data_IF_375982505051
#
_entry.id   IF_375982505051
#
_cell.length_a   1.000
_cell.length_b   1.000
_cell.length_c   1.000
_cell.angle_alpha   90.00
_cell.angle_beta   90.00
_cell.angle_gamma   90.00
#
_symmetry.space_group_name_H-M   'P 1'
#
loop_
_entity.id
_entity.type
_entity.pdbx_description
1 polymer ?
#
# COMPACT_ATOMS: atom_id res chain seq x y z
N UNK A 1 10.45 23.06 -11.17
CA UNK A 1 10.32 21.63 -11.09
C UNK A 1 8.87 20.77 -10.27
N UNK A 2 8.82 21.08 -9.01
CA UNK A 2 7.47 20.81 -8.03
C UNK A 2 6.58 20.92 -8.67
N UNK A 3 6.36 22.09 -9.77
CA UNK A 3 4.54 22.43 -10.17
C UNK A 3 4.76 21.35 -11.34
N UNK A 4 5.61 21.09 -12.09
CA UNK A 4 5.63 20.24 -13.31
C UNK A 4 5.08 18.31 -12.52
N UNK A 5 6.24 18.21 -11.64
CA UNK A 5 5.75 17.11 -11.31
C UNK A 5 4.02 16.70 -10.70
N UNK A 6 3.91 17.99 -9.88
CA UNK A 6 2.22 17.91 -9.35
C UNK A 6 1.12 17.55 -10.75
N UNK A 7 1.59 18.57 -11.91
CA UNK A 7 0.61 18.63 -13.18
C UNK A 7 0.39 17.09 -13.36
N UNK A 8 1.52 16.74 -13.40
CA UNK A 8 2.04 15.09 -14.17
C UNK A 8 1.28 14.36 -13.15
N UNK A 9 0.82 13.99 -11.92
CA UNK A 9 0.76 13.58 -11.21
C UNK A 9 -0.74 13.33 -10.91
N UNK A 10 -1.22 14.63 -10.95
CA UNK A 10 -2.76 15.26 -11.13
C UNK A 10 -3.38 14.43 -12.22
N UNK A 11 -3.17 14.85 -13.77
CA UNK A 11 -3.28 14.37 -14.63
C UNK A 11 -3.45 12.90 -14.54
N UNK A 12 -2.53 12.03 -14.22
CA UNK A 12 -2.12 10.71 -14.42
C UNK A 12 -2.74 9.63 -13.04
N UNK A 13 -2.70 10.27 -12.03
CA UNK A 13 -3.68 9.81 -10.86
C UNK A 13 -5.30 10.11 -11.41
N UNK A 14 -5.84 11.08 -12.07
CA UNK A 14 -7.21 11.36 -12.00
C UNK A 14 -7.74 10.92 -13.37
N UNK A 15 -6.48 9.98 -14.17
CA UNK A 15 -6.94 9.76 -15.66
C UNK A 15 -6.67 8.12 -15.18
N UNK A 16 -6.38 7.73 -13.82
CA UNK A 16 -6.03 5.48 -13.73
C UNK A 16 -6.80 5.73 -12.86
N UNK A 17 -7.12 6.61 -11.85
CA UNK A 17 -8.13 6.61 -10.40
C UNK A 17 -8.96 7.49 -10.15
N UNK A 18 -9.87 6.70 -9.08
CA UNK A 18 -10.52 7.69 -8.64
C UNK A 18 -10.31 8.33 -7.12
N UNK A 19 -10.08 9.11 -7.18
CA UNK A 19 -9.38 9.18 -5.80
C UNK A 19 -9.81 9.93 -4.79
N UNK A 20 -9.78 8.94 -3.65
CA UNK A 20 -10.97 9.51 -2.24
C UNK A 20 -9.95 10.15 -1.08
N UNK A 21 -10.13 10.99 -0.51
CA UNK A 21 -9.24 11.46 0.98
C UNK A 21 -9.86 11.64 2.00
N UNK A 22 -10.20 11.01 2.83
CA UNK A 22 -9.96 11.15 4.57
C UNK A 22 -9.40 11.32 5.61
N UNK A 23 -9.88 11.86 6.77
CA UNK A 23 -9.03 11.98 7.82
C UNK A 23 -10.11 11.52 8.95
N UNK A 24 -9.02 10.72 9.80
CA UNK A 24 -9.54 10.44 11.01
C UNK A 24 -9.45 11.28 11.89
N UNK A 25 -8.55 12.32 12.25
CA UNK A 25 -8.49 13.33 12.83
C UNK A 25 -7.98 14.76 12.32
N UNK A 26 -8.42 15.09 11.39
CA UNK A 26 -7.97 16.89 10.94
C UNK A 26 -7.70 17.70 11.88
N UNK A 27 -8.42 17.72 12.86
CA UNK A 27 -8.30 18.39 14.19
C UNK A 27 -6.76 18.72 14.46
N UNK A 28 -6.27 17.26 14.40
CA UNK A 28 -4.93 16.86 15.50
C UNK A 28 -3.95 17.36 14.33
N UNK A 29 -4.27 17.22 13.09
CA UNK A 29 -3.23 17.70 11.83
C UNK A 29 -2.96 18.95 11.64
N UNK A 30 -4.15 19.89 11.78
CA UNK A 30 -4.43 21.10 11.41
C UNK A 30 -3.39 21.54 13.06
N UNK A 31 -3.16 20.85 14.20
CA UNK A 31 -2.67 21.21 14.94
C UNK A 31 -1.33 21.03 15.40
N UNK A 32 -0.44 20.36 14.36
CA UNK A 32 0.57 20.16 14.28
C UNK A 32 1.44 21.93 14.09
N UNK A 33 2.38 21.75 15.19
CA UNK A 33 3.12 23.21 15.41
C UNK A 33 3.90 23.00 13.81
N UNK A 34 3.89 23.84 12.79
CA UNK A 34 4.57 24.56 11.82
C UNK A 34 6.21 24.56 11.65
N UNK A 35 6.97 24.52 13.16
CA UNK A 35 8.24 24.77 13.16
C UNK A 35 8.29 23.11 13.20
N UNK A 36 7.55 22.41 13.57
CA UNK A 36 8.22 20.82 14.09
C UNK A 36 8.34 20.22 12.60
N UNK A 37 8.48 19.25 13.04
CA UNK A 37 9.33 18.46 11.55
C UNK A 37 8.47 16.78 11.36
N UNK A 38 7.43 16.84 10.22
CA UNK A 38 6.33 15.75 9.72
C UNK A 38 6.98 15.18 9.14
N UNK A 39 6.51 13.60 9.64
CA UNK A 39 7.15 12.31 8.80
C UNK A 39 5.51 11.51 8.58
N UNK A 40 5.42 11.54 7.33
CA UNK A 40 4.48 10.61 6.85
C UNK A 40 4.87 9.00 6.93
N UNK A 41 4.22 8.13 8.07
CA UNK A 41 4.54 6.80 7.82
C UNK A 41 2.82 5.94 7.02
N UNK A 42 3.44 5.03 6.29
CA UNK A 42 2.46 4.98 5.25
C UNK A 42 2.61 3.23 4.84
N UNK A 43 1.67 2.48 4.47
CA UNK A 43 1.69 1.14 4.11
C UNK A 43 1.98 1.43 2.76
N UNK A 44 2.78 0.20 2.20
CA UNK A 44 2.83 0.35 0.67
C UNK A 44 2.46 -1.01 0.01
N UNK A 45 1.98 -0.57 -1.26
CA UNK A 45 0.94 -1.81 -2.07
C UNK A 45 0.98 -1.59 -3.55
N UNK A 46 1.31 -0.08 -3.85
CA UNK A 46 1.71 -0.13 -5.02
C UNK A 46 3.17 0.89 -5.34
N UNK A 47 3.96 0.77 -6.45
CA UNK A 47 4.86 2.31 -6.98
C UNK A 47 3.87 3.30 -7.15
N UNK A 48 2.59 3.45 -7.72
CA UNK A 48 1.62 4.54 -7.43
C UNK A 48 1.67 5.04 -6.10
N UNK A 49 2.09 4.65 -4.90
CA UNK A 49 1.75 4.91 -3.60
C UNK A 49 2.40 6.52 -3.23
N UNK A 50 3.51 6.56 -4.34
CA UNK A 50 4.40 7.95 -4.43
C UNK A 50 3.37 9.34 -4.95
N UNK A 51 2.88 8.66 -5.82
CA UNK A 51 2.55 9.46 -6.93
C UNK A 51 1.15 9.73 -6.16
N UNK A 52 0.26 9.22 -5.82
CA UNK A 52 -0.93 9.24 -5.52
C UNK A 52 -0.65 10.11 -4.43
N UNK A 53 0.21 9.88 -3.32
CA UNK A 53 0.12 10.68 -1.99
C UNK A 53 0.85 11.86 -2.35
N UNK A 54 1.75 12.36 -3.18
CA UNK A 54 2.41 13.31 -3.46
C UNK A 54 1.13 14.63 -4.28
N UNK A 55 0.59 13.59 -4.85
CA UNK A 55 -1.07 14.53 -5.58
C UNK A 55 -1.82 14.38 -3.88
N UNK A 56 -2.28 14.29 -3.38
CA UNK A 56 -2.91 14.21 -1.73
C UNK A 56 -2.57 15.15 -1.61
N UNK A 57 -1.06 15.51 -1.06
CA UNK A 57 -0.41 15.91 -0.01
C UNK A 57 -0.28 17.48 -0.70
N UNK A 58 -0.41 17.91 -1.75
CA UNK A 58 0.42 18.82 -2.89
C UNK A 58 -0.09 20.24 -2.18
N UNK A 59 -1.77 19.88 -1.66
CA UNK A 59 -2.38 21.73 -1.56
C UNK A 59 -1.93 21.90 -0.13
N UNK A 60 -0.65 22.03 0.37
CA UNK A 60 0.14 22.65 1.14
C UNK A 60 1.52 21.78 1.79
N UNK A 61 2.19 21.01 1.22
CA UNK A 61 2.72 19.80 1.74
C UNK A 61 3.68 19.80 0.57
N UNK A 62 5.18 19.78 0.73
CA UNK A 62 6.32 19.27 -0.07
C UNK A 62 6.73 18.18 0.74
N UNK A 63 6.89 16.74 0.53
CA UNK A 63 7.48 16.04 0.70
C UNK A 63 8.36 15.20 0.46
N UNK A 64 9.76 14.89 0.96
CA UNK A 64 10.75 14.17 0.77
C UNK A 64 10.53 12.75 0.66
N UNK A 65 11.17 12.00 -0.29
CA UNK A 65 10.08 10.65 0.32
C UNK A 65 11.61 9.30 0.19
N UNK A 66 11.46 8.66 0.66
CA UNK A 66 12.46 7.72 0.39
C UNK A 66 11.95 6.30 -0.55
N UNK A 67 12.82 6.95 -1.59
CA UNK A 67 12.33 5.18 -2.88
C UNK A 67 13.66 4.45 -2.93
N UNK A 68 12.88 3.50 -2.95
CA UNK A 68 14.42 1.88 -3.73
C UNK A 68 15.01 2.19 -4.78
N UNK A 69 15.86 1.81 -4.85
CA UNK A 69 17.23 2.00 -5.88
C UNK A 69 16.42 2.00 -7.56
N UNK A 70 15.94 1.05 -8.10
CA UNK A 70 15.23 0.75 -8.83
C UNK A 70 14.05 2.14 -9.42
N UNK A 71 14.25 3.09 -9.14
CA UNK A 71 13.56 4.18 -9.39
C UNK A 71 14.55 4.96 -9.81
N UNK A 72 16.14 4.78 -9.42
CA UNK A 72 17.15 5.54 -10.29
C UNK A 72 17.18 5.54 -11.78
N UNK A 73 16.31 4.27 -12.43
CA UNK A 73 16.19 3.78 -14.12
C UNK A 73 15.36 5.55 -14.83
N UNK A 74 15.82 6.03 -15.88
CA UNK A 74 15.61 6.61 -16.79
C UNK A 74 14.34 6.55 -17.14
N UNK A 75 13.26 7.25 -17.59
CA UNK A 75 13.53 8.95 -16.54
C UNK A 75 12.77 9.15 -15.24
N UNK A 76 13.08 7.60 -14.65
CA UNK A 76 12.18 7.99 -13.21
C UNK A 76 12.62 9.17 -12.38
N UNK A 77 14.16 8.56 -12.30
CA UNK A 77 15.23 9.31 -11.51
C UNK A 77 15.19 10.76 -11.44
N UNK A 78 14.92 11.46 -12.41
CA UNK A 78 14.53 12.91 -12.53
C UNK A 78 13.01 13.30 -11.87
N UNK A 79 12.30 12.40 -12.46
CA UNK A 79 11.16 12.55 -11.55
C UNK A 79 10.58 12.59 -10.26
N UNK A 80 11.24 11.54 -9.97
CA UNK A 80 12.01 11.50 -8.11
C UNK A 80 12.77 12.36 -7.32
N UNK A 81 13.73 13.08 -7.87
CA UNK A 81 14.37 13.81 -7.34
C UNK A 81 13.42 15.05 -7.83
N UNK A 82 12.77 15.21 -8.45
CA UNK A 82 11.91 16.56 -8.53
C UNK A 82 10.88 16.79 -7.62
N UNK A 83 10.65 15.78 -6.95
CA UNK A 83 9.66 15.80 -5.82
C UNK A 83 10.37 15.60 -4.61
N UNK A 84 12.06 15.97 -4.25
CA UNK A 84 12.79 15.67 -3.50
C UNK A 84 12.84 14.29 -2.85
N UNK A 85 12.62 13.33 -3.15
CA UNK A 85 13.32 12.04 -3.09
C UNK A 85 14.62 11.38 -2.95
N UNK A 86 14.75 10.73 -2.13
CA UNK A 86 16.09 10.49 -1.90
C UNK A 86 16.13 8.72 -2.22
N UNK A 87 17.59 8.15 -2.53
CA UNK A 87 17.18 6.92 -3.12
C UNK A 87 17.98 5.97 -1.99
N UNK A 88 17.59 4.64 -1.51
CA UNK A 88 17.86 3.83 -0.74
C UNK A 88 18.01 2.15 -1.46
N UNK A 89 19.18 1.91 -0.78
CA UNK A 89 19.75 0.55 -1.51
C UNK A 89 19.57 -0.48 -0.26
N UNK A 90 18.39 -1.40 -0.21
CA UNK A 90 17.56 -2.22 0.62
C UNK A 90 19.04 -3.42 0.94
N UNK A 91 19.51 -3.67 0.01
CA UNK A 91 20.34 -5.14 0.04
C UNK A 91 21.76 -4.50 0.45
N UNK A 92 22.34 -3.37 0.29
CA UNK A 92 23.61 -2.44 0.60
C UNK A 92 23.52 -2.78 2.31
N UNK A 93 24.82 -3.44 2.85
CA UNK A 93 25.21 -3.53 4.14
C UNK A 93 26.45 -3.16 5.02
N UNK A 94 26.81 -2.45 3.55
CA UNK A 94 28.43 -1.97 4.18
C UNK A 94 28.23 -0.61 5.15
N UNK A 95 28.81 -0.47 6.41
CA UNK A 95 28.50 0.13 7.54
C UNK A 95 28.24 1.59 7.00
N UNK A 96 29.55 2.02 6.24
CA UNK A 96 29.52 3.56 5.42
C UNK A 96 28.50 4.18 4.80
N UNK A 97 27.87 3.01 4.14
CA UNK A 97 26.69 3.48 3.23
C UNK A 97 25.49 3.55 4.27
N UNK A 98 25.32 2.92 5.46
CA UNK A 98 24.58 3.24 6.32
C UNK A 98 24.34 4.62 7.15
N UNK A 99 26.12 4.88 7.94
CA UNK A 99 26.52 6.54 8.48
C UNK A 99 26.29 6.98 7.24
N UNK A 100 26.45 7.63 6.13
CA UNK A 100 26.21 8.22 5.03
C UNK A 100 24.80 8.62 5.48
N UNK A 101 24.03 7.64 5.24
CA UNK A 101 22.49 7.84 5.11
C UNK A 101 21.85 8.48 6.29
N UNK A 102 22.39 7.65 7.39
CA UNK A 102 22.07 8.45 8.77
C UNK A 102 22.25 9.35 8.78
N UNK A 103 23.19 9.99 8.70
CA UNK A 103 24.02 11.77 8.43
C UNK A 103 22.81 12.69 7.74
N UNK A 104 22.50 11.95 6.37
CA UNK A 104 21.61 12.39 5.07
C UNK A 104 20.16 12.77 6.20
N UNK A 105 19.53 11.67 6.69
CA UNK A 105 18.60 11.58 7.27
C UNK A 105 18.10 12.52 7.99
N UNK A 106 19.62 12.63 9.04
CA UNK A 106 19.48 13.74 10.39
C UNK A 106 19.26 14.83 9.57
N UNK A 107 20.37 15.40 8.73
CA UNK A 107 20.64 16.70 7.87
C UNK A 107 18.75 17.09 7.38
N UNK A 108 18.21 16.47 6.97
CA UNK A 108 16.72 16.87 6.49
C UNK A 108 15.54 17.21 7.58
N UNK A 109 15.92 16.13 8.55
CA UNK A 109 15.04 16.39 9.62
C UNK A 109 15.62 17.60 10.54
N UNK A 110 17.12 18.07 10.68
CA UNK A 110 17.41 18.77 11.33
C UNK A 110 16.64 20.20 10.51
N UNK A 111 16.55 20.04 9.22
CA UNK A 111 16.54 20.88 8.17
C UNK A 111 14.57 21.40 8.10
N UNK A 112 13.73 20.58 9.09
CA UNK A 112 12.50 20.69 8.46
C UNK A 112 12.14 20.20 7.58
N UNK A 113 12.46 19.34 6.74
CA UNK A 113 12.31 18.82 5.81
C UNK A 113 10.83 17.98 5.63
N UNK A 114 10.11 17.83 5.62
CA UNK A 114 8.66 16.92 5.49
C UNK A 114 8.88 15.98 4.74
N UNK A 115 8.74 14.57 5.42
CA UNK A 115 9.32 13.10 4.95
C UNK A 115 8.34 12.23 4.85
N UNK A 116 8.47 11.36 4.06
CA UNK A 116 7.47 10.02 3.29
C UNK A 116 7.95 8.63 3.34
N UNK A 117 7.76 7.88 4.29
CA UNK A 117 8.54 6.70 4.79
C UNK A 117 7.50 5.59 4.34
N UNK A 118 7.37 4.58 4.30
CA UNK A 118 6.97 3.38 3.66
C UNK A 118 7.90 2.68 4.95
N UNK A 119 7.38 2.34 6.44
CA UNK A 119 8.03 1.17 6.95
C UNK A 119 8.20 0.34 6.72
N UNK A 120 7.28 -0.59 5.93
CA UNK A 120 7.29 -1.92 5.04
C UNK A 120 8.33 -2.24 4.38
N UNK A 121 9.07 -1.55 4.16
CA UNK A 121 10.51 -1.31 3.88
C UNK A 121 10.72 -2.06 2.01
N UNK A 122 9.09 -2.21 1.64
CA UNK A 122 8.75 -2.93 0.02
C UNK A 122 7.12 -3.13 -0.13
N UNK A 123 6.73 -3.04 -1.14
CA UNK A 123 5.92 -3.64 -2.00
C UNK A 123 5.24 -4.83 -0.74
N UNK A 124 4.08 -5.01 -0.68
CA UNK A 124 3.39 -6.17 -0.67
C UNK A 124 2.82 -7.57 -1.21
N UNK A 125 3.27 -8.41 -1.48
CA UNK A 125 3.33 -9.34 -2.44
C UNK A 125 1.71 -10.21 -2.24
N UNK A 126 1.38 -10.41 -1.18
CA UNK A 126 0.07 -11.39 -0.75
C UNK A 126 -0.80 -10.44 -0.56
N UNK A 127 -0.96 -8.98 -0.52
CA UNK A 127 -2.14 -7.95 0.07
C UNK A 127 -1.73 -7.83 1.75
N UNK A 128 -1.39 -8.28 2.39
CA UNK A 128 -1.21 -8.01 4.00
C UNK A 128 0.05 -6.49 4.28
N UNK A 129 -0.35 -6.27 5.24
CA UNK A 129 1.15 -5.60 5.71
C UNK A 129 2.35 -6.30 6.28
N UNK A 130 3.21 -6.07 5.85
CA UNK A 130 4.66 -6.52 6.60
C UNK A 130 5.05 -5.76 7.93
N UNK A 131 6.17 -6.24 8.32
CA UNK A 131 6.59 -5.94 9.55
C UNK A 131 7.57 -5.02 8.88
N UNK A 132 7.83 -3.92 9.80
CA UNK A 132 8.33 -3.04 9.88
C UNK A 132 9.91 -2.61 9.67
N UNK A 133 10.50 -2.18 8.91
CA UNK A 133 11.96 -2.24 8.88
C UNK A 133 12.16 -0.58 9.92
N UNK A 134 13.08 -0.88 10.89
CA UNK A 134 13.15 0.26 11.87
C UNK A 134 14.37 1.51 11.69
N UNK A 135 15.32 0.54 10.27
CA UNK A 135 16.60 1.74 9.99
C UNK A 135 16.37 3.30 10.09
N UNK A 136 15.23 3.72 8.59
CA UNK A 136 15.18 4.96 8.32
C UNK A 136 14.44 5.79 10.01
N UNK A 137 13.32 5.17 10.64
CA UNK A 137 12.90 5.22 12.11
C UNK A 137 13.86 5.50 12.84
N UNK A 138 15.20 4.99 13.58
CA UNK A 138 15.70 4.85 14.08
C UNK A 138 16.95 6.22 13.57
N UNK A 139 16.70 6.62 12.43
CA UNK A 139 17.97 7.22 11.92
C UNK A 139 17.18 8.77 12.35
N UNK A 140 15.81 8.72 11.92
CA UNK A 140 14.76 9.95 12.29
C UNK A 140 14.74 9.90 13.78
N UNK A 141 14.53 9.48 14.72
CA UNK A 141 14.30 9.57 16.21
C UNK A 141 15.63 9.96 16.77
N UNK A 142 16.73 9.63 16.16
CA UNK A 142 17.83 10.29 16.99
C UNK A 142 18.46 11.53 16.24
N UNK A 143 17.76 12.13 15.76
CA UNK A 143 17.98 13.60 15.15
C UNK A 143 17.53 14.37 16.39
N UNK A 144 16.43 13.87 17.67
CA UNK A 144 16.56 14.79 19.01
C UNK A 144 17.75 14.71 19.40
N UNK A 145 18.55 13.69 19.49
CA UNK A 145 19.51 13.36 20.85
C UNK A 145 20.73 14.81 20.41
N UNK A 146 20.74 15.73 19.11
CA UNK A 146 21.52 16.46 18.67
C UNK A 146 20.96 18.31 19.64
N UNK A 147 21.87 18.48 20.33
CA UNK A 147 21.26 19.77 21.46
C UNK A 147 20.66 20.82 20.86
N UNK A 148 21.45 21.07 19.46
CA UNK A 148 20.71 22.47 18.71
C UNK A 148 19.18 22.28 18.19
N UNK A 149 18.93 20.73 18.46
CA UNK A 149 17.53 20.55 17.60
C UNK A 149 16.41 20.53 18.61
N UNK A 150 15.87 21.93 18.46
CA UNK A 150 14.91 22.13 19.51
C UNK A 150 13.21 21.78 19.08
N UNK A 151 12.84 21.03 17.76
CA UNK A 151 11.61 21.16 17.34
C UNK A 151 11.20 19.46 18.11
N UNK A 152 9.83 19.41 17.48
CA UNK A 152 9.71 18.06 17.80
C UNK A 152 9.39 17.12 16.20
N UNK A 153 9.09 16.03 16.49
CA UNK A 153 9.03 15.13 15.05
C UNK A 153 7.72 14.50 15.15
N UNK A 154 7.08 14.87 14.21
CA UNK A 154 5.41 13.92 14.55
C UNK A 154 5.50 13.04 13.02
N UNK A 155 4.93 12.26 13.78
CA UNK A 155 4.68 11.40 12.96
C UNK A 155 2.89 10.72 12.01
N UNK A 156 2.87 11.12 11.23
CA UNK A 156 1.45 10.47 10.85
C UNK A 156 1.51 9.68 9.71
N UNK A 157 0.17 8.79 10.85
CA UNK A 157 -0.13 7.48 9.73
C UNK A 157 -0.75 7.89 9.07
N UNK A 158 -0.34 7.04 7.83
CA UNK A 158 -1.41 7.34 6.41
C UNK A 158 -1.12 5.99 6.02
N UNK A 159 -2.45 5.73 5.08
CA UNK A 159 -3.23 4.37 4.71
C UNK A 159 -3.84 4.30 3.40
N UNK A 160 -3.45 3.38 3.02
CA UNK A 160 -3.53 3.55 1.51
C UNK A 160 -4.38 2.13 1.21
N UNK A 161 -5.21 2.26 -0.14
CA UNK A 161 -5.84 0.87 -0.60
C UNK A 161 -6.61 1.27 -1.64
N UNK A 162 -6.71 0.30 -2.51
CA UNK A 162 -6.99 0.36 -4.32
C UNK A 162 -8.00 -0.81 -4.29
N UNK A 163 -8.70 -0.53 -4.90
CA UNK A 163 -9.70 -1.05 -6.26
C UNK A 163 -8.93 -2.15 -7.55
N UNK A 164 -7.85 -1.34 -7.56
CA UNK A 164 -6.98 -2.10 -8.60
C UNK A 164 -5.22 -1.77 -8.21
N UNK A 165 -4.58 -2.93 -8.05
CA UNK A 165 -3.33 -1.98 -7.74
C UNK A 165 -2.39 -2.46 -9.08
N UNK A 166 -1.87 -2.21 -9.98
CA UNK A 166 -0.98 -1.97 -11.02
C UNK A 166 -0.45 -2.95 -11.29
N UNK A 167 0.55 -3.35 -9.91
CA UNK A 167 1.57 -4.56 -9.97
C UNK A 167 1.36 -6.04 -9.91
N UNK A 168 -0.27 -5.57 -9.19
CA UNK A 168 -0.74 -7.27 -8.09
C UNK A 168 -0.42 -8.60 -8.76
N UNK A 169 -0.21 -8.74 -10.43
CA UNK A 169 0.06 -9.82 -10.70
C UNK A 169 1.35 -9.95 -11.12
N UNK A 170 2.27 -9.11 -11.30
CA UNK A 170 3.93 -9.25 -10.91
C UNK A 170 4.38 -9.88 -10.00
N UNK A 171 3.36 -8.86 -8.48
CA UNK A 171 3.75 -9.32 -7.04
C UNK A 171 3.53 -10.55 -7.02
N UNK A 172 2.20 -10.66 -7.36
CA UNK A 172 1.66 -12.41 -6.94
C UNK A 172 2.49 -13.71 -7.88
N UNK A 173 2.63 -13.33 -9.07
CA UNK A 173 3.49 -14.28 -9.74
C UNK A 173 4.94 -14.25 -9.02
N UNK A 174 5.56 -13.26 -8.18
CA UNK A 174 6.86 -13.27 -7.55
C UNK A 174 6.91 -14.38 -6.50
N UNK A 175 5.31 -13.98 -5.72
CA UNK A 175 5.58 -15.02 -4.32
C UNK A 175 5.25 -16.53 -4.68
N UNK A 176 4.74 -16.63 -6.04
CA UNK A 176 4.16 -18.19 -6.71
C UNK A 176 5.52 -18.82 -7.16
N UNK A 177 6.29 -18.15 -8.00
CA UNK A 177 7.88 -18.33 -8.57
C UNK A 177 8.36 -17.70 -7.76
N UNK A 178 9.11 -18.41 -6.70
CA UNK A 178 10.57 -17.53 -6.04
C UNK A 178 11.58 -17.70 -7.15
N UNK A 179 12.08 -16.62 -8.21
CA UNK A 179 12.73 -16.68 -8.79
C UNK A 179 12.76 -16.65 -10.49
N UNK A 180 11.56 -16.65 -10.80
CA UNK A 180 11.01 -16.23 -12.18
C UNK A 180 10.94 -14.65 -12.44
N UNK A 181 11.69 -14.17 -12.13
CA UNK A 181 11.83 -12.38 -12.29
C UNK A 181 12.24 -12.56 -14.05
N UNK A 182 10.99 -11.81 -14.40
CA UNK A 182 11.29 -11.75 -16.37
C UNK A 182 12.66 -11.07 -16.36
N UNK A 183 13.34 -11.03 -17.38
CA UNK A 183 14.89 -10.40 -18.20
C UNK A 183 14.02 -9.29 -17.92
N UNK A 184 14.95 -8.14 -17.38
CA UNK A 184 14.90 -6.51 -17.99
C UNK A 184 14.43 -6.49 -19.22
N UNK A 185 14.72 -7.06 -20.64
CA UNK A 185 14.45 -7.12 -21.49
C UNK A 185 12.43 -6.71 -21.47
N UNK A 186 12.32 -8.43 -21.37
CA UNK A 186 10.83 -8.73 -21.28
C UNK A 186 10.40 -7.71 -20.29
N UNK A 187 10.89 -7.50 -18.81
CA UNK A 187 10.21 -6.11 -18.52
C UNK A 187 9.72 -4.82 -19.20
N UNK A 188 10.96 -4.54 -19.79
CA UNK A 188 10.59 -3.31 -20.67
C UNK A 188 9.73 -3.57 -21.61
N UNK A 189 9.97 -4.71 -22.70
CA UNK A 189 8.55 -4.60 -23.49
C UNK A 189 7.21 -4.86 -22.92
N UNK A 190 7.22 -5.43 -21.70
CA UNK A 190 5.98 -5.54 -21.22
C UNK A 190 5.33 -4.10 -20.80
N UNK A 191 5.76 -3.33 -20.11
CA UNK A 191 5.71 -2.41 -19.55
C UNK A 191 5.47 -0.86 -20.89
N UNK A 192 6.39 -1.08 -21.86
CA UNK A 192 6.00 -0.54 -23.09
C UNK A 192 5.11 -1.29 -24.15
N UNK A 193 4.68 -2.34 -23.96
CA UNK A 193 3.17 -2.49 -24.49
C UNK A 193 2.00 -2.20 -23.89
N UNK A 194 2.17 -2.30 -22.38
CA UNK A 194 1.02 -1.69 -21.53
C UNK A 194 1.05 -0.20 -21.69
N UNK A 195 1.94 0.89 -21.53
CA UNK A 195 1.96 1.80 -21.76
C UNK A 195 1.16 2.36 -23.34
N UNK A 196 1.78 1.88 -24.43
CA UNK A 196 1.26 1.59 -25.92
C UNK A 196 -0.91 1.02 -25.80
N UNK A 197 -1.00 0.10 -25.32
CA UNK A 197 -2.11 0.00 -24.95
C UNK A 197 -3.17 0.85 -24.05
N UNK A 198 -2.41 1.44 -23.39
CA UNK A 198 -3.41 2.52 -22.72
C UNK A 198 -3.47 4.01 -23.37
N UNK A 199 -2.34 4.21 -24.21
CA UNK A 199 -2.32 5.33 -24.88
C UNK A 199 -3.66 5.41 -26.01
N UNK A 200 -3.17 4.03 -26.61
CA UNK A 200 -4.27 3.62 -27.53
C UNK A 200 -5.98 3.84 -26.98
N UNK A 201 -6.12 2.96 -25.74
CA UNK A 201 -6.95 3.40 -25.23
C UNK A 201 -7.36 4.29 -24.79
N UNK A 202 -6.20 5.58 -24.36
CA UNK A 202 -6.85 6.71 -24.58
C UNK A 202 -7.44 7.56 -25.55
N UNK A 203 -6.32 7.05 -26.52
CA UNK A 203 -6.90 8.41 -28.23
C UNK A 203 -8.28 8.04 -28.70
N UNK A 204 -8.41 6.20 -28.29
CA UNK A 204 -9.94 5.73 -28.36
C UNK A 204 -10.80 6.44 -27.96
N UNK A 205 -10.82 6.99 -26.47
CA UNK A 205 -12.30 7.04 -25.26
C UNK A 205 -12.13 6.04 -24.65
N UNK A 206 -11.74 4.85 -24.60
CA UNK A 206 -11.66 3.44 -23.99
C UNK A 206 -10.97 3.52 -22.79
N UNK A 207 -10.52 4.56 -22.71
CA UNK A 207 -9.94 4.27 -21.36
C UNK A 207 -10.24 4.09 -20.08
N UNK A 208 -10.76 2.90 -19.86
CA UNK A 208 -11.42 2.57 -17.96
C UNK A 208 -10.55 2.90 -16.88
N UNK A 209 -11.13 3.75 -15.90
CA UNK A 209 -10.17 3.79 -14.92
C UNK A 209 -10.15 2.66 -14.03
N UNK A 210 -9.72 2.29 -13.42
CA UNK A 210 -8.93 1.23 -12.55
C UNK A 210 -9.59 1.25 -10.76
N UNK A 211 -10.31 2.13 -10.90
CA UNK A 211 -11.52 1.82 -10.04
C UNK A 211 -10.71 3.24 -8.88
N UNK A 212 -10.96 2.89 -7.67
CA UNK A 212 -10.46 4.29 -6.36
C UNK A 212 -9.24 3.70 -6.74
N UNK A 213 -8.63 4.68 -5.43
CA UNK A 213 -6.91 4.91 -4.88
C UNK A 213 -7.56 5.59 -3.61
N UNK A 214 -7.85 4.74 -2.51
CA UNK A 214 -8.11 5.65 -1.40
C UNK A 214 -7.15 5.85 -0.15
N UNK A 215 -6.88 7.54 0.26
CA UNK A 215 -5.78 7.43 1.02
C UNK A 215 -6.80 8.01 2.96
N UNK A 216 -6.59 7.51 3.58
CA UNK A 216 -6.46 7.89 4.58
C UNK A 216 -5.52 8.24 5.44
N UNK A 217 -5.56 9.67 6.48
CA UNK A 217 -4.66 10.12 7.63
C UNK A 217 -5.34 9.53 9.11
N UNK A 218 -4.45 9.32 9.89
CA UNK A 218 -4.61 9.23 11.23
C UNK A 218 -4.27 10.72 11.61
N UNK A 219 -4.66 10.35 13.33
CA UNK A 219 -4.32 10.94 14.55
C UNK A 219 -2.70 10.72 14.29
N UNK A 220 -1.99 12.26 14.28
CA UNK A 220 -0.49 12.20 14.62
C UNK A 220 -0.23 11.34 15.98
N UNK A 221 0.83 10.97 15.92
CA UNK A 221 2.03 10.61 17.03
C UNK A 221 3.31 11.96 17.36
N UNK A 222 3.41 12.87 18.33
CA UNK A 222 4.50 13.70 18.97
C UNK A 222 5.79 12.40 19.32
N UNK A 223 6.91 12.48 18.77
CA UNK A 223 8.22 11.56 19.21
C UNK A 223 8.50 11.94 20.41
N UNK A 224 8.16 13.35 21.20
CA UNK A 224 8.30 13.54 22.46
C UNK A 224 7.43 13.26 23.05
N UNK A 225 5.80 12.84 23.02
CA UNK A 225 5.27 12.45 24.03
C UNK A 225 5.16 10.73 23.64
N UNK A 226 5.54 10.14 22.86
CA UNK A 226 6.66 8.60 22.76
C UNK A 226 7.49 7.97 23.58
N UNK A 227 8.10 9.25 23.50
CA UNK A 227 9.74 9.80 24.30
C UNK A 227 9.37 9.46 25.77
N UNK A 228 8.23 10.42 26.51
CA UNK A 228 7.82 10.60 27.86
C UNK A 228 7.40 9.27 28.24
N UNK A 229 7.08 8.20 27.49
CA UNK A 229 6.44 6.43 28.27
C UNK A 229 7.60 5.86 27.75
N UNK A 230 8.12 6.12 27.16
CA UNK A 230 9.71 4.98 26.70
C UNK A 230 10.49 5.14 28.17
N UNK A 231 11.34 4.18 27.93
CA UNK A 231 12.43 4.00 28.76
C UNK A 231 13.36 5.74 29.11
N UNK A 232 14.01 6.13 29.90
CA UNK A 232 14.93 7.50 29.96
C UNK A 232 15.81 7.12 28.79
N UNK A 233 16.40 8.29 28.21
CA UNK A 233 17.79 8.18 27.63
C UNK A 233 17.61 7.10 26.47
N UNK A 234 16.67 6.42 25.64
CA UNK A 234 16.33 5.03 24.98
C UNK A 234 17.29 5.56 23.69
N UNK A 235 16.80 6.94 23.29
CA UNK A 235 17.68 6.79 21.95
C UNK A 235 18.97 6.99 21.68
N UNK A 236 19.94 7.42 23.36
CA UNK A 236 21.23 7.28 23.64
C UNK A 236 21.97 5.53 23.50
N UNK A 237 21.08 4.69 23.80
CA UNK A 237 21.69 3.48 24.05
C UNK A 237 22.47 2.45 23.00
N UNK A 238 22.94 1.62 22.96
CA UNK A 238 23.35 0.72 22.18
C UNK A 238 22.33 0.38 21.29
N UNK A 239 22.60 0.09 20.24
CA UNK A 239 21.91 -0.41 18.87
C UNK A 239 20.83 -1.45 19.16
N UNK A 240 21.90 -2.50 19.83
CA UNK A 240 20.65 -3.33 20.26
C UNK A 240 20.07 -3.66 21.68
N UNK A 241 19.98 -2.46 21.96
CA UNK A 241 18.89 -2.57 23.37
C UNK A 241 18.22 -1.58 22.46
N UNK A 242 18.12 -0.38 22.22
CA UNK A 242 17.34 0.41 21.58
C UNK A 242 16.27 -0.17 20.51
N UNK A 243 16.66 -1.02 19.73
CA UNK A 243 15.69 -2.05 18.79
C UNK A 243 14.69 -2.19 19.48
N UNK A 244 14.50 -2.86 19.94
CA UNK A 244 13.26 -3.40 20.64
C UNK A 244 12.25 -2.51 20.83
N UNK A 245 12.88 -1.17 21.63
CA UNK A 245 11.68 -0.15 22.08
C UNK A 245 11.58 0.51 20.29
N UNK A 246 12.19 0.85 19.78
CA UNK A 246 11.96 0.82 18.31
C UNK A 246 10.74 0.77 18.09
N UNK A 247 11.01 -0.84 17.79
CA UNK A 247 9.80 -1.72 17.33
C UNK A 247 8.55 -1.36 18.12
N UNK A 248 8.51 -1.45 19.30
CA UNK A 248 7.43 -0.90 19.95
C UNK A 248 6.38 0.68 19.19
N UNK A 249 7.33 1.54 18.93
CA UNK A 249 6.85 2.75 18.26
C UNK A 249 5.95 2.28 16.80
N UNK A 250 7.56 1.40 16.14
CA UNK A 250 7.12 1.15 14.67
C UNK A 250 5.70 -0.02 14.48
N UNK A 251 5.40 -0.71 15.47
CA UNK A 251 4.08 -1.61 15.96
C UNK A 251 3.14 -1.00 15.91
N UNK A 252 3.00 0.20 17.42
CA UNK A 252 1.99 1.35 16.99
C UNK A 252 1.58 2.32 16.07
N UNK A 253 2.73 2.22 15.13
CA UNK A 253 2.44 3.17 14.11
C UNK A 253 2.46 2.08 12.84
N UNK A 254 2.05 0.92 12.81
CA UNK A 254 1.59 0.34 11.68
C UNK A 254 0.18 -0.26 12.18
N UNK A 255 -0.09 -0.22 13.50
CA UNK A 255 -1.19 -0.85 14.24
C UNK A 255 -2.42 0.64 13.72
N UNK A 256 -1.91 1.77 13.98
CA UNK A 256 -2.24 3.18 13.72
C UNK A 256 -3.03 2.76 11.86
N UNK A 257 -1.93 2.64 11.25
CA UNK A 257 -2.06 2.93 9.59
C UNK A 257 -3.04 1.42 9.37
N UNK A 258 -2.78 0.31 10.13
CA UNK A 258 -3.72 -0.86 9.77
C UNK A 258 -5.27 -0.45 10.12
N UNK A 259 -5.52 0.27 11.25
CA UNK A 259 -6.92 0.74 11.62
C UNK A 259 -7.57 1.57 10.85
N UNK A 260 -6.93 2.53 9.88
CA UNK A 260 -7.55 3.45 9.46
C UNK A 260 -7.49 3.11 7.89
N UNK A 261 -6.71 1.78 7.26
CA UNK A 261 -6.66 1.27 5.85
C UNK A 261 -8.22 1.39 5.28
N UNK A 262 -8.34 2.13 4.39
CA UNK A 262 -9.84 2.52 3.45
C UNK A 262 -10.35 1.20 3.14
N UNK A 263 -11.64 0.68 3.31
CA UNK A 263 -12.12 -0.37 2.79
C UNK A 263 -12.39 -0.16 1.49
N UNK A 264 -12.02 -0.44 -0.22
CA UNK A 264 -12.73 0.21 -1.04
C UNK A 264 -13.54 -1.23 -1.40
N UNK A 265 -14.17 -1.08 -2.51
CA UNK A 265 -15.56 -2.00 -3.29
C UNK A 265 -15.11 -3.43 -3.04
N UNK A 266 -13.67 -3.33 -4.12
CA UNK A 266 -13.14 -4.70 -4.53
C UNK A 266 -12.35 -5.58 -3.52
N UNK A 267 -11.69 -4.67 -2.45
CA UNK A 267 -11.83 -5.76 -1.38
C UNK A 267 -12.44 -6.15 -0.54
N UNK A 268 -14.10 -5.61 -0.16
CA UNK A 268 -14.95 -6.02 0.51
C UNK A 268 -15.54 -7.04 -0.52
N UNK A 269 -15.77 -7.07 -1.56
CA UNK A 269 -16.25 -7.94 -2.32
C UNK A 269 -15.73 -8.99 -2.87
N UNK A 270 -14.08 -9.38 -2.67
CA UNK A 270 -13.25 -10.58 -2.69
C UNK A 270 -13.13 -10.91 -1.18
N UNK A 271 -13.51 -10.23 -0.37
CA UNK A 271 -13.27 -10.91 1.12
C UNK A 271 -15.34 -11.91 1.18
N UNK A 272 -15.85 -10.73 1.02
CA UNK A 272 -17.43 -12.14 0.94
C UNK A 272 -17.45 -13.16 -0.10
N UNK A 273 -16.99 -12.99 -1.17
CA UNK A 273 -16.56 -13.88 -2.27
C UNK A 273 -15.75 -14.88 -1.34
N UNK A 274 -14.34 -14.89 -1.17
CA UNK A 274 -13.50 -15.97 -0.68
C UNK A 274 -14.40 -16.31 0.70
N UNK A 275 -15.06 -15.91 1.48
CA UNK A 275 -15.66 -16.21 2.60
C UNK A 275 -16.57 -17.49 2.44
N UNK A 276 -17.26 -17.40 1.53
CA UNK A 276 -18.07 -19.33 1.72
C UNK A 276 -16.80 -20.21 1.10
N UNK A 277 -15.59 -20.57 0.94
CA UNK A 277 -15.08 -21.02 0.13
C UNK A 277 -15.06 -22.45 -0.88
N UNK A 278 -16.07 -21.64 -1.48
CA UNK A 278 -16.99 -21.93 -2.67
C UNK A 278 -16.31 -21.46 -3.78
N UNK A 279 -16.25 -22.36 -5.25
CA UNK A 279 -16.16 -21.61 -6.81
C UNK A 279 -17.11 -21.42 -7.05
N UNK A 280 -18.70 -21.72 -6.51
CA UNK A 280 -19.67 -20.89 -6.92
C UNK A 280 -20.59 -20.40 -6.23
N UNK A 281 -20.99 -19.31 -6.03
CA UNK A 281 -21.52 -18.98 -4.88
C UNK A 281 -23.03 -18.04 -5.66
N UNK A 282 -23.98 -17.95 -4.56
CA UNK A 282 -25.17 -17.34 -5.33
C UNK A 282 -25.15 -15.61 -4.86
N UNK A 283 -25.31 -14.93 -6.21
CA UNK A 283 -25.26 -13.34 -5.88
C UNK A 283 -25.86 -13.06 -5.01
N UNK A 284 -26.82 -13.29 -4.40
CA UNK A 284 -27.47 -12.90 -3.21
C UNK A 284 -26.83 -12.80 -2.23
N UNK A 285 -26.59 -14.33 -1.78
CA UNK A 285 -25.60 -14.76 -0.67
C UNK A 285 -24.17 -13.80 -0.71
N UNK A 286 -23.63 -13.31 -1.46
CA UNK A 286 -22.51 -12.44 -1.88
C UNK A 286 -22.73 -11.20 -0.81
N UNK A 287 -24.00 -10.44 -1.90
CA UNK A 287 -24.01 -9.29 -1.22
C UNK A 287 -24.78 -8.95 -0.05
N UNK A 288 -25.39 -10.14 0.79
CA UNK A 288 -25.76 -10.28 1.83
C UNK A 288 -24.34 -10.05 3.09
N UNK A 289 -23.39 -11.33 2.75
CA UNK A 289 -22.51 -10.95 2.89
C UNK A 289 -21.38 -10.20 3.05
N UNK A 290 -21.13 -9.16 1.89
CA UNK A 290 -21.15 -7.97 1.28
C UNK A 290 -21.46 -6.50 3.08
N UNK A 291 -22.61 -6.92 2.99
CA UNK A 291 -23.68 -6.27 3.73
C UNK A 291 -23.19 -6.67 5.60
N UNK A 292 -23.62 -7.67 5.46
CA UNK A 292 -22.57 -8.12 7.11
C UNK A 292 -21.19 -7.84 6.97
N UNK A 293 -19.91 -7.80 6.18
CA UNK A 293 -19.04 -7.24 6.48
C UNK A 293 -18.78 -6.05 6.50
N UNK A 294 -19.51 -5.17 5.66
CA UNK A 294 -19.90 -3.56 5.82
C UNK A 294 -19.99 -3.23 7.30
N UNK A 295 -21.04 -3.58 8.24
CA UNK A 295 -21.63 -3.82 9.03
C UNK A 295 -20.70 -3.90 10.39
N UNK A 296 -19.45 -4.75 9.97
CA UNK A 296 -18.56 -5.47 11.24
C UNK A 296 -17.62 -4.06 11.08
N UNK A 297 -17.42 -3.79 9.80
CA UNK A 297 -16.18 -2.95 9.30
C UNK A 297 -16.47 -1.51 9.89
N UNK A 298 -18.09 -1.18 10.21
CA UNK A 298 -18.74 -0.01 10.89
C UNK A 298 -18.22 -0.11 12.40
N UNK A 299 -18.85 -1.14 13.29
CA UNK A 299 -18.88 -1.79 14.02
C UNK A 299 -17.14 -1.60 14.55
N UNK A 300 -15.90 -2.11 13.90
CA UNK A 300 -14.38 -1.82 14.63
C UNK A 300 -14.14 -0.47 13.95
N UNK A 301 -14.92 0.63 13.64
CA UNK A 301 -14.40 2.07 12.95
C UNK A 301 -13.39 1.70 11.58
N UNK A 302 -13.71 1.00 11.24
CA UNK A 302 -13.18 1.04 10.00
C UNK A 302 -13.20 1.65 8.50
N UNK A 303 -13.12 2.38 8.21
CA UNK A 303 -13.15 3.19 7.12
C UNK A 303 -13.66 2.49 5.63
N UNK A 304 -15.03 2.25 5.87
CA UNK A 304 -15.09 2.40 4.26
C UNK A 304 -15.35 3.10 3.60
N UNK A 305 -15.15 3.28 2.02
CA UNK A 305 -15.02 4.15 1.29
C UNK A 305 -16.59 4.23 0.77
N UNK A 306 -17.31 4.94 1.03
CA UNK A 306 -18.37 5.54 0.82
C UNK A 306 -19.55 3.97 1.13
N UNK A 307 -19.23 4.59 2.88
CA UNK A 307 -20.03 3.08 3.86
C UNK A 307 -21.31 3.45 3.50
N UNK A 308 -22.10 4.97 3.43
CA UNK A 308 -23.67 4.84 3.67
C UNK A 308 -24.20 4.68 2.23
N UNK A 309 -23.58 3.86 1.41
CA UNK A 309 -24.16 3.36 0.46
C UNK A 309 -24.76 2.55 0.63
N UNK A 310 -26.19 1.90 -0.71
CA UNK A 310 -26.65 0.55 -0.48
C UNK A 310 -25.68 -0.55 -1.15
N UNK A 311 -25.65 -1.62 -0.48
CA UNK A 311 -24.44 -2.16 -0.91
C UNK A 311 -24.50 -2.92 -2.55
N UNK A 312 -25.73 -2.60 -3.05
CA UNK A 312 -25.78 -2.49 -4.23
C UNK A 312 -25.29 -1.79 -5.70
N UNK A 313 -24.81 -0.81 -4.80
CA UNK A 313 -24.07 0.36 -5.59
C UNK A 313 -22.62 0.25 -5.37
N UNK A 314 -22.34 -0.24 -4.11
CA UNK A 314 -21.00 -0.58 -3.75
C UNK A 314 -20.36 -2.34 -4.59
N UNK A 315 -21.65 -3.05 -4.57
CA UNK A 315 -21.23 -4.51 -5.40
C UNK A 315 -21.01 -4.01 -7.32
N UNK A 316 -22.03 -2.91 -7.56
CA UNK A 316 -21.86 -2.66 -9.05
C UNK A 316 -20.33 -2.31 -9.44
N UNK A 317 -19.49 -1.21 -8.47
CA UNK A 317 -18.64 -0.88 -8.63
C UNK A 317 -17.45 -2.01 -8.77
N UNK A 318 -16.98 -3.14 -7.72
CA UNK A 318 -16.77 -4.07 -7.81
C UNK A 318 -16.60 -4.96 -8.81
N UNK A 319 -17.87 -5.08 -9.25
CA UNK A 319 -18.14 -6.33 -10.82
C UNK A 319 -17.73 -5.73 -11.38
N UNK A 320 -17.76 -4.78 -12.05
CA UNK A 320 -17.11 -3.46 -13.34
C UNK A 320 -15.66 -4.00 -12.95
N UNK A 321 -15.03 -3.70 -12.22
CA UNK A 321 -13.74 -4.56 -12.25
C UNK A 321 -13.20 -5.94 -11.75
N UNK A 322 -13.90 -6.62 -11.12
CA UNK A 322 -14.05 -7.95 -11.22
C UNK A 322 -14.18 -8.41 -12.67
N UNK A 323 -14.77 -8.13 -13.15
CA UNK A 323 -15.27 -8.33 -14.88
C UNK A 323 -14.39 -8.25 -15.78
N UNK A 324 -14.17 -7.29 -15.83
CA UNK A 324 -13.07 -6.50 -16.89
C UNK A 324 -11.90 -7.36 -16.39
N UNK A 325 -11.43 -7.83 -15.14
CA UNK A 325 -10.29 -8.58 -15.08
C UNK A 325 -10.47 -9.81 -14.73
N UNK A 326 -11.92 -10.44 -15.30
CA UNK A 326 -11.87 -11.62 -15.74
C UNK A 326 -11.56 -12.13 -14.17
N UNK A 327 -12.29 -12.26 -13.07
CA UNK A 327 -11.62 -12.88 -12.06
C UNK A 327 -12.95 -13.98 -11.38
N UNK A 328 -14.12 -13.12 -11.86
CA UNK A 328 -15.19 -13.87 -11.28
C UNK A 328 -16.93 -13.66 -12.93
N UNK A 329 -17.45 -14.78 -12.88
CA UNK A 329 -18.09 -15.23 -13.74
C UNK A 329 -19.68 -14.56 -13.51
N UNK A 330 -20.33 -14.37 -14.01
CA UNK A 330 -22.12 -14.74 -14.30
C UNK A 330 -22.31 -15.80 -14.48
N UNK A 331 -23.01 -16.45 -13.98
CA UNK A 331 -23.53 -17.33 -14.37
C UNK A 331 -25.11 -17.65 -14.16
N UNK A 332 -26.33 -17.23 -14.38
CA UNK A 332 -27.17 -17.02 -14.34
C UNK A 332 -27.57 -16.19 -13.16
N UNK A 333 -27.51 -16.66 -11.88
CA UNK A 333 -27.80 -15.96 -10.53
C UNK A 333 -26.70 -16.32 -9.48
N UNK A 334 -25.67 -16.83 -9.92
CA UNK A 334 -24.47 -17.93 -9.39
C UNK A 334 -23.39 -16.72 -10.04
N UNK A 335 -22.39 -16.68 -9.74
CA UNK A 335 -21.05 -16.31 -9.77
C UNK A 335 -19.85 -17.10 -9.27
N UNK A 336 -18.97 -17.36 -10.26
CA UNK A 336 -17.92 -18.59 -10.55
C UNK A 336 -16.84 -17.88 -10.52
N UNK A 337 -16.04 -17.87 -9.28
CA UNK A 337 -14.61 -17.80 -9.07
C UNK A 337 -13.82 -18.42 -10.29
N UNK A 338 -13.09 -17.42 -11.13
CA UNK A 338 -12.32 -18.31 -11.85
C UNK A 338 -10.77 -18.80 -11.58
N UNK A 339 -10.18 -20.59 -11.54
CA UNK A 339 -9.01 -20.63 -10.71
C UNK A 339 -8.09 -19.32 -10.71
N UNK A 340 -7.74 -18.43 -12.30
CA UNK A 340 -6.75 -18.11 -12.85
C UNK A 340 -7.25 -16.56 -11.67
N UNK A 341 -7.95 -16.34 -11.15
CA UNK A 341 -8.62 -15.01 -10.35
C UNK A 341 -8.26 -14.85 -9.15
N UNK A 342 -8.56 -16.44 -8.46
CA UNK A 342 -8.20 -16.39 -7.13
C UNK A 342 -7.27 -16.10 -5.83
N UNK A 343 -6.23 -16.26 -6.48
CA UNK A 343 -4.52 -15.48 -6.18
C UNK A 343 -4.88 -13.57 -6.05
N UNK A 344 -5.99 -13.40 -6.98
CA UNK A 344 -5.66 -11.54 -7.09
C UNK A 344 -7.27 -11.59 -5.99
N UNK A 345 -7.98 -12.40 -6.13
CA UNK A 345 -9.38 -11.96 -4.69
C UNK A 345 -8.74 -11.71 -3.14
N UNK A 346 -7.75 -13.05 -3.50
CA UNK A 346 -6.59 -13.23 -2.08
C UNK A 346 -6.49 -11.96 -1.62
N UNK A 347 -5.48 -11.63 -2.80
CA UNK A 347 -4.09 -10.18 -2.48
C UNK A 347 -5.27 -9.14 -2.02
N UNK A 348 -6.36 -8.77 -2.36
CA UNK A 348 -7.49 -7.85 -1.99
C UNK A 348 -7.89 -8.03 -0.79
N UNK A 349 -8.86 -9.17 -0.70
CA UNK A 349 -9.40 -9.61 0.64
C UNK A 349 -7.59 -9.46 1.41
N UNK A 350 -6.84 -9.93 1.66
CA UNK A 350 -5.60 -9.56 2.62
C UNK A 350 -5.25 -8.02 2.88
N UNK A 351 -5.79 -7.48 1.76
CA UNK A 351 -5.82 -5.87 2.19
C UNK A 351 -6.26 -5.30 3.22
N UNK A 352 -7.47 -5.88 3.84
CA UNK A 352 -8.52 -5.60 4.95
C UNK A 352 -8.88 -6.87 6.04
N UNK A 353 -7.97 -7.92 5.69
CA UNK A 353 -8.35 -9.35 6.65
C UNK A 353 -8.03 -8.61 7.84
N UNK A 354 -7.32 -7.88 8.44
CA UNK A 354 -6.86 -7.53 10.05
C UNK A 354 -7.83 -6.82 10.48
N UNK A 355 -8.78 -6.16 9.57
CA UNK A 355 -10.51 -5.72 10.00
C UNK A 355 -11.18 -6.43 10.37
N UNK A 356 -11.32 -7.44 9.17
CA UNK A 356 -12.25 -8.42 9.41
C UNK A 356 -11.53 -9.50 10.02
N UNK A 357 -11.88 -10.03 11.22
CA UNK A 357 -11.70 -11.14 11.59
C UNK A 357 -11.92 -12.60 11.11
N UNK A 358 -11.51 -12.63 9.88
CA UNK A 358 -11.93 -14.02 8.92
C UNK A 358 -11.54 -15.43 9.76
N UNK A 359 -12.51 -16.08 10.67
CA UNK A 359 -12.07 -17.02 10.96
C UNK A 359 -11.68 -17.90 10.18
N UNK A 360 -10.23 -18.04 9.77
CA UNK A 360 -9.60 -19.21 8.63
C UNK A 360 -8.03 -19.06 9.10
N UNK A 361 -6.97 -19.77 9.10
CA UNK A 361 -5.72 -19.59 8.84
C UNK A 361 -5.68 -19.74 7.53
N UNK A 362 -5.58 -18.67 6.46
CA UNK A 362 -5.53 -19.17 4.96
C UNK A 362 -3.90 -19.62 4.53
N UNK A 363 -3.40 -20.89 4.67
CA UNK A 363 -1.97 -20.68 3.92
C UNK A 363 -1.96 -19.90 3.05
N UNK A 364 -0.53 -19.12 2.92
CA UNK A 364 -0.53 -18.30 1.45
C UNK A 364 -0.33 -18.95 0.23
N UNK A 365 -0.93 -18.79 -0.46
CA UNK A 365 -1.40 -19.68 -1.67
C UNK A 365 0.01 -19.92 -2.50
N UNK A 366 0.24 -21.26 -2.18
CA UNK A 366 1.21 -21.81 -2.44
C UNK A 366 0.84 -23.11 -3.92
N UNK A 367 1.62 -23.34 -4.82
CA UNK A 367 1.05 -24.28 -6.12
C UNK A 367 0.58 -25.52 -5.91
N UNK A 368 1.10 -26.55 -4.51
CA UNK A 368 0.69 -27.08 -4.05
C UNK A 368 -0.92 -27.58 -3.33
N UNK A 369 -1.52 -25.99 -3.45
CA UNK A 369 -3.16 -25.53 -2.98
C UNK A 369 -4.12 -26.20 -4.13
N UNK A 370 -3.62 -26.05 -5.75
CA UNK A 370 -4.33 -26.52 -6.40
C UNK A 370 -4.69 -28.27 -6.21
N UNK A 371 -5.52 -28.75 -5.24
CA UNK A 371 -5.78 -29.82 -5.17
C UNK A 371 -7.42 -30.12 -5.66
N UNK A 372 -7.42 -29.57 -7.29
CA UNK A 372 -8.68 -30.20 -7.80
C UNK A 372 -8.21 -29.78 -9.07
N UNK A 373 -7.50 -31.01 -9.98
CA UNK A 373 -7.02 -31.01 -11.30
C UNK A 373 -8.06 -32.10 -11.39
N UNK A 374 -9.39 -31.66 -11.50
CA UNK A 374 -10.66 -32.63 -12.76
C UNK A 374 -10.67 -32.12 -14.26
N UNK A 375 -9.03 -31.82 -14.56
CA UNK A 375 -9.41 -31.93 -15.99
C UNK A 375 -7.75 -33.46 -16.53
N UNK A 376 -8.32 -33.67 -17.54
CA UNK A 376 -7.76 -34.90 -17.76
C UNK A 376 -6.23 -34.22 -18.83
N UNK A 377 -5.42 -35.32 -17.95
CA UNK A 377 -4.10 -35.64 -18.24
C UNK A 377 -4.10 -36.01 -19.93
N UNK A 378 -3.17 -35.85 -20.60
CA UNK A 378 -2.53 -36.04 -21.98
C UNK A 378 -1.51 -37.32 -21.95
N UNK A 379 -2.33 -38.58 -21.88
CA UNK A 379 -1.36 -39.77 -21.70
C UNK A 379 0.18 -39.34 -22.56
N UNK A 380 1.19 -39.61 -22.20
CA UNK A 380 2.15 -39.36 -22.73
C UNK A 380 2.63 -41.00 -23.71
N UNK A 381 2.58 -40.48 -24.58
CA UNK A 381 3.27 -41.86 -25.39
C UNK A 381 4.47 -42.76 -24.99
N UNK A 382 4.39 -43.80 -24.24
CA UNK A 382 5.09 -44.66 -24.52
C UNK A 382 6.53 -44.72 -25.74
N UNK A 383 7.16 -44.62 -25.37
CA UNK A 383 8.61 -45.07 -26.02
C UNK A 383 9.89 -44.24 -25.74
#
# INVERSE_FOLDING_TARGET
>A
YYKVGYNLAKVLVNLLYKVSVDYQDEAALARIPKKDVVVYLMNHRSNADYVVVAYVLAYGVQVSYAVGEWARAWPLEYVFKSFGAYFIRRRYREPLYHAVLERYVQLITRNGVTQGIFPEGGLTRDGRLKLPKLGLLDYICRTVLDGDFARDVWFVPVALNYDRVLEDRSLIRELVAEGDRPGRLSQLFSVTAYVLANLGRLLTGRLRRYGRAAVNFGTPLSLRSWLATAPPGVLAWSKEQRLPELQKLANEMLRRIGAIIPVTPVPLAAAALLSFEQTVVPKAAVLDRMDQLRDRLQEVNAKVVRGGVRIHDIWDRAWRMLRLRQLVVAEGDSLVILPRGRPLLEYYANSIAHLIRIRGPRLPFHKEHERETDLPRLKRPET
#
